data_IF_174027598087
#
_entry.id   IF_174027598087
#
_cell.length_a   1.000
_cell.length_b   1.000
_cell.length_c   1.000
_cell.angle_alpha   90.00
_cell.angle_beta   90.00
_cell.angle_gamma   90.00
#
_symmetry.space_group_name_H-M   'P 1'
#
loop_
_entity.id
_entity.type
_entity.pdbx_description
1 polymer ?
#
# COMPACT_ATOMS: atom_id res chain seq x y z
N UNK A 1 -3.72 12.18 9.73
CA UNK A 1 -2.49 11.98 9.14
C UNK A 1 -2.60 11.58 7.64
N UNK A 2 -1.61 12.19 6.49
CA UNK A 2 -1.81 11.73 4.80
C UNK A 2 -1.67 10.17 4.97
N UNK A 3 -2.00 9.86 3.68
CA UNK A 3 -2.07 8.49 3.71
C UNK A 3 -1.49 8.25 1.90
N UNK A 4 -0.80 7.92 1.34
CA UNK A 4 -0.33 7.77 -0.11
C UNK A 4 -0.43 6.06 -0.42
N UNK A 5 -1.23 6.02 -1.36
CA UNK A 5 -1.80 4.56 -1.77
C UNK A 5 -1.13 4.27 -2.99
N UNK A 6 -0.27 3.68 -3.66
CA UNK A 6 -0.10 2.68 -5.06
C UNK A 6 -0.34 2.22 -5.89
N UNK A 7 -1.22 2.63 -6.80
CA UNK A 7 -2.36 2.08 -7.34
C UNK A 7 -2.11 2.34 -8.83
N UNK A 8 -0.89 2.34 -9.18
CA UNK A 8 -0.29 2.31 -10.63
C UNK A 8 0.14 1.49 -11.33
N UNK A 9 0.33 0.27 -10.75
CA UNK A 9 0.84 -1.23 -11.16
C UNK A 9 -0.72 -2.04 -12.45
N UNK A 10 0.17 -2.46 -13.12
CA UNK A 10 -0.64 -3.39 -13.91
C UNK A 10 -1.22 -5.02 -13.32
N UNK A 11 -0.28 -5.08 -12.37
CA UNK A 11 -1.26 -6.16 -11.73
C UNK A 11 -1.35 -7.80 -12.55
N UNK A 12 0.09 -7.86 -12.86
CA UNK A 12 -0.04 -9.08 -13.98
C UNK A 12 -0.95 -10.70 -13.98
N UNK A 13 -0.56 -10.93 -12.55
CA UNK A 13 -1.33 -12.33 -11.93
C UNK A 13 -2.31 -12.05 -11.72
N UNK A 14 -3.46 -10.97 -12.23
CA UNK A 14 -4.98 -11.32 -11.88
C UNK A 14 -5.36 -11.08 -13.69
N UNK A 15 -4.72 -11.14 -14.66
CA UNK A 15 -4.79 -10.67 -16.21
C UNK A 15 -5.89 -11.63 -16.78
N UNK A 16 -5.93 -12.89 -15.77
CA UNK A 16 -7.06 -13.81 -16.55
C UNK A 16 -8.42 -13.18 -16.55
N UNK A 17 -8.68 -12.13 -15.80
CA UNK A 17 -10.55 -11.79 -15.85
C UNK A 17 -10.72 -10.19 -15.94
N UNK A 18 -9.32 -9.64 -16.56
CA UNK A 18 -9.73 -8.08 -17.42
C UNK A 18 -9.72 -7.52 -16.54
N UNK A 19 -9.89 -7.68 -15.27
CA UNK A 19 -9.80 -6.54 -14.21
C UNK A 19 -8.40 -5.65 -13.72
N UNK A 20 -8.33 -4.55 -13.27
CA UNK A 20 -7.67 -3.59 -12.84
C UNK A 20 -7.40 -4.33 -11.33
N UNK A 21 -6.90 -4.45 -10.80
CA UNK A 21 -6.49 -5.12 -9.58
C UNK A 21 -6.66 -4.58 -8.68
N UNK A 22 -6.69 -2.87 -8.28
CA UNK A 22 -7.31 -2.53 -7.59
C UNK A 22 -8.55 -2.45 -6.95
N UNK A 23 -9.92 -2.57 -8.48
CA UNK A 23 -10.84 -2.85 -8.88
C UNK A 23 -11.59 -4.24 -8.53
N UNK A 24 -10.88 -5.29 -8.29
CA UNK A 24 -11.36 -6.54 -7.99
C UNK A 24 -11.63 -6.44 -6.53
N UNK A 25 -13.27 -6.93 -6.84
CA UNK A 25 -14.23 -7.01 -5.59
C UNK A 25 -14.21 -7.82 -4.79
N UNK A 26 -13.76 -8.30 -3.72
CA UNK A 26 -14.09 -9.03 -2.78
C UNK A 26 -15.19 -8.70 -1.73
N UNK A 27 -15.79 -9.62 -1.87
CA UNK A 27 -17.42 -9.80 -1.08
C UNK A 27 -18.03 -8.41 -1.37
N UNK A 28 -18.00 -8.08 -2.13
CA UNK A 28 -18.76 -6.54 -2.97
C UNK A 28 -18.04 -5.73 -3.38
N UNK A 29 -17.04 -5.39 -2.33
CA UNK A 29 -16.23 -4.27 -1.92
C UNK A 29 -14.91 -4.28 -3.02
N UNK A 30 -14.45 -3.40 -3.72
CA UNK A 30 -13.25 -2.94 -4.59
C UNK A 30 -12.28 -3.09 -3.95
N UNK A 31 -10.65 -3.77 -3.65
CA UNK A 31 -9.90 -3.92 -2.85
C UNK A 31 -9.16 -2.67 -2.67
N UNK A 32 -9.44 -1.23 -3.29
CA UNK A 32 -8.72 -0.11 -3.22
C UNK A 32 -9.56 0.50 -2.17
N UNK A 33 -11.35 0.42 -2.26
CA UNK A 33 -12.02 1.02 -1.14
C UNK A 33 -11.88 0.36 0.17
N UNK A 34 -11.16 -1.02 0.06
CA UNK A 34 -11.49 -1.57 1.45
C UNK A 34 -9.96 -0.91 2.18
N UNK A 35 -9.08 -0.89 1.06
CA UNK A 35 -7.60 -0.26 1.81
C UNK A 35 -8.00 1.59 2.77
N UNK A 36 -8.85 1.63 1.46
CA UNK A 36 -9.54 3.49 2.15
C UNK A 36 -9.77 3.29 3.32
N UNK A 37 -11.10 2.33 3.69
CA UNK A 37 -11.41 2.14 4.96
C UNK A 37 -10.87 1.61 5.69
N UNK A 38 -10.28 1.11 5.87
CA UNK A 38 -9.05 0.88 7.09
C UNK A 38 -8.20 1.71 7.31
N UNK A 39 -7.63 2.37 6.38
CA UNK A 39 -6.66 3.48 7.00
C UNK A 39 -7.80 4.38 7.27
N UNK A 40 -8.88 4.99 7.20
CA UNK A 40 -9.93 5.80 8.12
C UNK A 40 -9.60 5.49 9.31
N UNK A 41 -10.36 4.39 9.36
CA UNK A 41 -10.45 3.90 10.63
C UNK A 41 -9.12 3.96 11.13
N UNK A 42 -8.04 3.36 10.93
CA UNK A 42 -6.41 3.36 11.41
C UNK A 42 -6.54 4.96 11.79
N UNK A 43 -7.15 6.18 11.48
CA UNK A 43 -7.07 7.30 11.30
C UNK A 43 -6.70 8.18 10.06
N UNK A 44 -6.31 7.94 9.32
CA UNK A 44 -5.42 8.54 7.89
C UNK A 44 -6.80 9.23 7.88
N UNK A 45 -6.32 11.08 7.25
CA UNK A 45 -7.80 11.95 6.97
C UNK A 45 -7.32 12.83 5.36
N UNK A 46 -6.77 12.14 4.75
CA UNK A 46 -5.98 12.92 3.55
C UNK A 46 -5.23 11.98 2.59
N UNK A 47 -5.80 11.81 1.49
CA UNK A 47 -5.53 10.55 0.84
C UNK A 47 -4.94 11.23 -0.74
N UNK A 48 -3.90 10.34 -0.86
CA UNK A 48 -3.10 11.18 -2.42
C UNK A 48 -2.73 9.08 -3.12
N UNK A 49 -3.43 9.34 -4.15
CA UNK A 49 -3.57 7.62 -4.90
C UNK A 49 -2.73 8.14 -6.27
N UNK A 50 -1.69 7.02 -6.30
CA UNK A 50 -0.60 7.25 -7.61
C UNK A 50 -1.66 5.82 -8.01
N UNK A 51 -1.92 6.51 -9.72
CA UNK A 51 -2.10 5.97 -10.44
C UNK A 51 -1.51 5.89 -11.73
N UNK A 52 -2.03 4.72 -12.71
CA UNK A 52 -0.51 4.38 -13.89
C UNK A 52 -1.76 3.91 -15.25
N UNK A 53 -1.61 2.73 -14.80
CA UNK A 53 -2.01 1.35 -15.41
C UNK A 53 -3.85 1.76 -15.86
N UNK A 54 -4.54 1.65 -16.72
CA UNK A 54 -5.91 1.92 -16.79
C UNK A 54 -6.19 2.92 -15.70
N UNK A 55 -5.57 4.16 -15.40
CA UNK A 55 -5.91 5.19 -14.54
C UNK A 55 -7.36 5.98 -15.03
N UNK A 56 -8.22 5.87 -16.17
CA UNK A 56 -9.23 6.27 -16.04
C UNK A 56 -10.57 5.30 -15.42
N UNK A 57 -10.14 4.18 -15.34
CA UNK A 57 -11.07 3.24 -14.41
C UNK A 57 -10.88 3.45 -12.84
N UNK A 58 -9.56 3.87 -12.47
CA UNK A 58 -9.54 3.63 -11.30
C UNK A 58 -10.36 5.41 -11.03
N UNK A 59 -9.69 6.26 -11.44
CA UNK A 59 -10.82 8.22 -11.05
C UNK A 59 -11.63 7.45 -10.99
N UNK A 60 -12.24 6.69 -12.33
CA UNK A 60 -14.33 7.05 -12.40
C UNK A 60 -14.50 6.32 -11.04
N UNK A 61 -13.65 5.51 -10.24
CA UNK A 61 -14.35 5.09 -9.31
C UNK A 61 -14.03 5.45 -8.07
N UNK A 62 -12.83 6.24 -7.53
CA UNK A 62 -12.50 7.31 -6.62
C UNK A 62 -13.64 8.72 -6.33
N UNK A 63 -13.57 9.34 -7.01
CA UNK A 63 -14.49 10.62 -7.26
C UNK A 63 -15.84 10.12 -6.56
N UNK A 64 -16.94 9.38 -6.97
CA UNK A 64 -17.87 9.21 -6.29
C UNK A 64 -17.80 8.57 -4.82
N UNK A 65 -16.14 7.48 -4.98
CA UNK A 65 -16.43 7.11 -3.55
C UNK A 65 -15.99 8.31 -2.51
N UNK A 66 -14.72 9.28 -3.15
CA UNK A 66 -14.58 10.16 -2.18
C UNK A 66 -15.60 11.45 -1.57
N UNK A 67 -16.78 11.42 -2.77
CA UNK A 67 -18.25 12.04 -2.20
C UNK A 67 -18.74 11.08 -1.29
N UNK A 68 -18.47 10.00 -1.25
CA UNK A 68 -19.38 9.15 -0.39
C UNK A 68 -18.76 9.18 1.11
N UNK A 69 -17.56 8.92 1.05
CA UNK A 69 -16.45 8.97 2.12
C UNK A 69 -16.58 10.05 3.10
N UNK A 70 -16.70 11.53 2.18
CA UNK A 70 -16.51 12.40 2.96
C UNK A 70 -15.09 12.46 3.11
N UNK A 71 -14.27 12.13 2.16
CA UNK A 71 -12.51 12.30 2.46
C UNK A 71 -12.07 13.32 1.73
N UNK A 72 -10.87 13.74 1.58
CA UNK A 72 -9.93 14.51 0.69
C UNK A 72 -8.91 13.43 -0.04
N UNK A 73 -9.16 13.26 -1.36
CA UNK A 73 -8.71 12.85 -2.04
C UNK A 73 -7.48 13.50 -3.34
N UNK A 74 -6.71 12.89 -3.28
CA UNK A 74 -5.94 13.93 -4.42
C UNK A 74 -4.86 12.68 -5.25
N UNK A 75 -5.55 12.60 -6.78
CA UNK A 75 -5.34 11.43 -7.39
C UNK A 75 -3.25 12.26 -8.43
N UNK A 76 -2.54 11.53 -8.08
CA UNK A 76 -1.23 11.57 -8.89
C UNK A 76 -0.93 10.68 -9.82
N UNK A 77 -1.12 11.22 -11.14
CA UNK A 77 -0.58 10.40 -12.44
C UNK A 77 1.14 9.95 -12.33
N UNK A 78 1.14 8.70 -12.26
CA UNK A 78 2.81 8.31 -13.01
C UNK A 78 2.80 7.74 -14.54
N UNK A 79 3.37 8.43 -14.83
CA UNK A 79 3.18 7.91 -16.69
C UNK A 79 4.34 7.05 -16.93
N UNK A 80 5.09 6.89 -15.60
CA UNK A 80 6.35 5.58 -15.81
C UNK A 80 5.35 4.58 -14.75
N UNK A 81 4.94 4.33 -14.71
CA UNK A 81 4.09 2.93 -14.19
C UNK A 81 4.40 1.76 -14.19
N UNK A 82 5.40 1.76 -15.51
CA UNK A 82 5.81 0.24 -15.63
C UNK A 82 6.68 -0.14 -14.73
N UNK A 83 8.24 1.03 -14.46
CA UNK A 83 8.95 0.91 -13.59
C UNK A 83 8.70 0.78 -12.06
N UNK A 84 9.83 0.48 -11.09
CA UNK A 84 9.33 -0.04 -10.35
C UNK A 84 8.00 0.84 -9.14
N UNK A 85 7.91 0.18 -7.97
CA UNK A 85 7.24 1.16 -7.54
C UNK A 85 7.42 2.58 -6.39
N UNK A 86 9.10 2.55 -6.13
CA UNK A 86 9.90 3.39 -5.73
C UNK A 86 9.18 4.93 -6.55
N UNK A 87 9.90 4.42 -7.55
CA UNK A 87 9.34 5.78 -8.90
C UNK A 87 7.35 6.16 -8.48
N UNK A 88 6.91 5.30 -8.24
CA UNK A 88 5.28 5.75 -7.25
C UNK A 88 5.34 6.73 -6.71
N UNK A 89 6.21 6.43 -5.44
CA UNK A 89 6.49 7.18 -3.92
C UNK A 89 6.75 8.26 -4.54
N UNK A 90 7.88 8.48 -5.44
CA UNK A 90 8.92 10.02 -5.95
C UNK A 90 7.74 10.90 -6.54
N UNK A 91 6.69 10.20 -7.49
CA UNK A 91 5.42 11.23 -7.77
C UNK A 91 4.77 12.01 -6.99
N UNK A 92 4.62 11.60 -5.93
CA UNK A 92 4.03 12.39 -4.78
C UNK A 92 5.31 13.28 -3.94
N UNK A 93 6.18 13.58 -3.93
CA UNK A 93 7.42 14.32 -3.29
C UNK A 93 6.71 15.30 -2.87
N UNK A 94 6.35 16.04 -4.34
CA UNK A 94 6.54 17.78 -4.11
C UNK A 94 4.50 18.10 -3.58
N UNK A 95 4.18 17.06 -3.10
CA UNK A 95 2.71 16.63 -2.38
C UNK A 95 2.55 16.84 -1.22
N UNK A 96 3.48 15.59 -0.67
CA UNK A 96 3.89 15.34 0.22
C UNK A 96 5.06 15.80 1.07
N UNK A 97 5.21 16.72 1.90
CA UNK A 97 6.41 16.90 2.96
C UNK A 97 5.71 16.77 4.39
N UNK A 98 5.18 15.98 4.82
CA UNK A 98 5.28 15.71 5.92
C UNK A 98 5.46 14.01 5.99
N UNK A 99 5.43 13.13 7.59
CA UNK A 99 5.33 11.95 7.80
C UNK A 99 4.03 11.25 7.21
N UNK A 100 3.81 10.50 6.54
CA UNK A 100 2.59 9.84 5.87
C UNK A 100 2.60 8.11 6.14
N UNK A 101 1.85 7.81 6.11
CA UNK A 101 1.40 6.77 5.24
C UNK A 101 1.20 5.87 4.42
N UNK A 102 2.31 4.89 3.77
CA UNK A 102 2.59 4.21 2.30
C UNK A 102 2.01 2.69 2.40
N UNK A 103 0.45 2.37 1.23
CA UNK A 103 0.16 1.77 1.30
C UNK A 103 -0.11 0.99 0.05
N UNK A 104 0.18 -0.11 -0.23
CA UNK A 104 -0.31 -0.62 -1.97
C UNK A 104 -1.80 -0.64 -1.59
N UNK A 105 -2.77 -0.57 -3.04
CA UNK A 105 -3.69 -0.84 -3.21
C UNK A 105 -4.04 -2.10 -3.20
N UNK A 106 -4.20 -2.98 -3.14
CA UNK A 106 -4.34 -4.18 -3.06
C UNK A 106 -3.83 -5.25 -1.98
N UNK A 107 -2.97 -4.19 -0.90
CA UNK A 107 -2.84 -5.35 0.74
C UNK A 107 -4.02 -4.87 1.58
N UNK A 108 -5.00 -6.10 2.44
CA UNK A 108 -5.67 -5.77 3.12
C UNK A 108 -5.43 -6.08 4.68
N UNK A 109 -5.31 -5.14 5.32
CA UNK A 109 -4.85 -5.03 6.74
C UNK A 109 -5.84 -4.65 7.56
N UNK A 110 -5.49 -4.95 8.67
CA UNK A 110 -6.26 -4.56 10.36
C UNK A 110 -6.18 -3.37 10.07
N UNK A 111 -6.86 -2.13 10.96
CA UNK A 111 -6.51 -0.87 11.06
C UNK A 111 -5.95 -0.49 12.24
N UNK A 112 -5.45 -1.72 12.89
CA UNK A 112 -4.94 -1.55 13.96
C UNK A 112 -3.40 -1.62 13.99
N UNK A 113 -2.49 -2.15 12.98
CA UNK A 113 -1.60 -1.77 12.26
C UNK A 113 -0.69 -0.35 11.86
N UNK A 114 -1.87 0.06 11.17
CA UNK A 114 -1.71 1.74 10.97
C UNK A 114 -1.78 2.44 12.88
N UNK A 115 -2.33 2.13 13.43
CA UNK A 115 -2.81 2.97 15.16
C UNK A 115 -1.52 2.43 15.56
N UNK A 116 -0.82 1.19 15.45
CA UNK A 116 0.44 0.60 15.92
C UNK A 116 1.61 1.67 15.68
N UNK A 117 1.68 1.84 13.98
CA UNK A 117 2.59 2.47 13.02
C UNK A 117 2.44 4.14 14.03
N UNK A 118 1.67 4.35 13.80
CA UNK A 118 1.59 5.84 14.69
C UNK A 118 1.55 6.16 15.84
N UNK A 119 1.71 5.10 16.70
CA UNK A 119 2.30 5.18 17.94
C UNK A 119 3.97 4.81 18.46
N UNK A 120 4.81 4.75 17.57
CA UNK A 120 6.32 4.55 17.10
C UNK A 120 6.63 6.06 17.07
N UNK A 121 7.93 6.49 17.74
CA UNK A 121 8.96 7.60 17.13
C UNK A 121 9.55 7.40 15.64
N UNK A 122 8.84 8.41 15.69
CA UNK A 122 9.98 8.24 13.85
C UNK A 122 10.60 9.45 13.69
N UNK A 123 12.25 9.36 13.48
CA UNK A 123 13.32 10.37 13.30
C UNK A 123 12.99 10.85 11.57
N UNK A 124 13.51 12.00 11.16
CA UNK A 124 13.54 12.39 10.25
C UNK A 124 14.84 11.38 9.13
N UNK A 125 14.22 10.93 7.73
CA UNK A 125 14.67 10.00 7.01
C UNK A 125 14.36 8.38 7.34
N UNK A 126 13.74 8.35 8.78
CA UNK A 126 13.20 6.84 9.07
C UNK A 126 12.16 6.38 8.30
N UNK A 127 12.37 4.86 8.15
CA UNK A 127 10.78 4.38 7.42
C UNK A 127 10.87 3.30 8.28
N UNK A 128 9.73 3.35 9.11
CA UNK A 128 8.80 2.34 9.65
C UNK A 128 8.14 1.33 8.46
N UNK A 129 7.90 -0.14 9.11
CA UNK A 129 7.66 -1.17 8.48
C UNK A 129 6.75 -2.04 9.38
N UNK A 130 5.29 -2.46 8.73
CA UNK A 130 4.91 -3.52 9.66
C UNK A 130 5.14 -4.76 8.88
N UNK A 131 5.75 -5.24 9.52
CA UNK A 131 6.23 -6.97 9.43
C UNK A 131 5.12 -8.31 10.09
N UNK A 132 4.98 -8.87 9.55
CA UNK A 132 4.14 -10.37 10.04
C UNK A 132 5.16 -11.32 10.09
N UNK A 133 5.32 -11.47 11.44
CA UNK A 133 6.69 -12.96 11.84
C UNK A 133 6.26 -14.10 11.71
N UNK A 134 4.57 -13.77 11.33
CA UNK A 134 4.45 -15.49 11.07
C UNK A 134 4.79 -16.32 10.21
N UNK A 135 6.10 -17.01 9.85
CA UNK A 135 6.38 -17.21 8.75
C UNK A 135 6.44 -18.91 8.44
N UNK A 136 5.44 -19.36 9.81
CA UNK A 136 5.00 -20.30 9.10
C UNK A 136 3.59 -20.55 8.76
N UNK A 137 3.06 -19.66 8.73
CA UNK A 137 1.37 -19.58 7.60
C UNK A 137 1.29 -20.16 6.37
N UNK A 138 1.02 -21.17 6.06
CA UNK A 138 0.73 -22.27 4.97
C UNK A 138 -0.17 -21.44 4.02
N UNK A 139 -0.48 -20.37 4.18
CA UNK A 139 -1.49 -19.38 3.52
C UNK A 139 -0.10 -18.51 2.55
N UNK A 140 0.98 -18.43 3.10
CA UNK A 140 1.71 -17.40 2.25
C UNK A 140 2.47 -18.12 0.70
N UNK A 141 2.65 -17.52 -0.48
CA UNK A 141 3.19 -17.93 -1.65
C UNK A 141 4.27 -17.54 -1.13
N UNK A 142 5.18 -18.24 -1.02
CA UNK A 142 6.74 -18.10 -0.41
C UNK A 142 7.51 -17.67 -1.81
N UNK A 143 6.81 -18.02 -3.20
CA UNK A 143 7.62 -17.40 -4.59
C UNK A 143 7.29 -16.14 -4.83
N UNK A 144 6.70 -15.33 -3.79
CA UNK A 144 5.37 -13.98 -4.36
C UNK A 144 6.34 -13.11 -3.17
N UNK A 145 6.59 -13.42 -2.01
CA UNK A 145 5.79 -12.92 -0.57
C UNK A 145 7.25 -11.93 -0.45
N UNK A 146 7.51 -10.68 -0.33
CA UNK A 146 8.55 -9.90 0.17
C UNK A 146 9.48 -9.97 1.42
N UNK A 147 9.70 -10.70 1.51
CA UNK A 147 10.56 -11.13 2.79
C UNK A 147 11.27 -9.98 3.43
N UNK A 148 11.54 -10.22 4.47
CA UNK A 148 12.43 -9.51 5.51
C UNK A 148 12.92 -9.93 6.63
N UNK A 149 14.52 -9.93 6.70
CA UNK A 149 15.33 -10.11 7.84
C UNK A 149 15.73 -9.12 8.85
N UNK A 150 14.90 -9.24 10.37
CA UNK A 150 14.91 -8.27 11.07
C UNK A 150 15.80 -8.08 12.61
N UNK A 151 16.68 -7.73 12.45
CA UNK A 151 17.60 -7.65 14.05
C UNK A 151 17.45 -6.96 14.82
N UNK A 152 17.33 -6.73 16.40
CA UNK A 152 17.23 -6.09 17.08
C UNK A 152 16.18 -4.83 16.77
N UNK A 153 15.36 -4.73 16.27
CA UNK A 153 14.09 -3.89 15.24
C UNK A 153 14.56 -3.24 14.44
N UNK A 154 15.28 -3.38 14.00
CA UNK A 154 16.03 -3.14 12.56
C UNK A 154 15.86 -4.24 11.46
N UNK A 155 15.32 -3.58 10.06
CA UNK A 155 15.50 -4.36 8.70
C UNK A 155 16.52 -4.16 8.40
N UNK A 156 17.49 -5.33 8.36
CA UNK A 156 18.67 -5.57 7.58
C UNK A 156 19.05 -5.97 5.99
N UNK A 157 17.63 -6.83 5.67
CA UNK A 157 17.46 -7.06 4.47
C UNK A 157 15.90 -7.29 4.07
N UNK A 158 15.42 -6.72 3.08
CA UNK A 158 13.95 -7.10 2.26
C UNK A 158 14.29 -7.30 0.97
N UNK A 159 13.53 -8.49 0.63
CA UNK A 159 13.46 -8.47 -0.78
C UNK A 159 12.54 -9.89 -0.99
N UNK A 160 12.50 -10.59 -2.19
CA UNK A 160 11.69 -11.53 -2.49
C UNK A 160 12.63 -12.99 -2.54
N UNK A 161 13.83 -12.96 -2.71
CA UNK A 161 14.83 -13.79 -3.36
C UNK A 161 16.16 -14.24 -1.76
N UNK A 162 15.20 -13.29 -1.08
CA UNK A 162 16.54 -13.28 0.37
C UNK A 162 16.55 -14.67 1.03
N UNK A 163 17.48 -15.29 1.42
CA UNK A 163 17.57 -16.39 1.92
C UNK A 163 17.24 -16.80 3.72
N UNK A 164 18.03 -15.64 4.11
CA UNK A 164 17.55 -15.23 5.69
C UNK A 164 16.61 -14.52 5.68
N UNK A 165 15.66 -14.75 6.43
CA UNK A 165 14.33 -14.12 6.65
C UNK A 165 13.38 -14.57 8.18
N UNK A 166 13.53 -13.38 8.47
CA UNK A 166 12.09 -13.95 9.95
C UNK A 166 10.96 -13.17 9.65
N UNK A 167 10.77 -12.53 8.87
CA UNK A 167 9.24 -12.13 8.79
C UNK A 167 9.04 -11.69 6.96
N UNK A 168 7.54 -10.90 6.92
CA UNK A 168 6.72 -10.34 5.97
C UNK A 168 6.93 -9.21 5.90
N UNK A 169 6.47 -8.73 4.37
CA UNK A 169 6.23 -7.37 4.41
C UNK A 169 4.87 -7.36 3.90
N UNK A 170 4.02 -6.57 5.14
CA UNK A 170 2.72 -6.51 5.18
C UNK A 170 2.52 -5.05 4.27
N UNK A 171 2.70 -4.37 3.29
CA UNK A 171 2.56 -3.76 2.93
C UNK A 171 2.34 -2.10 3.15
N UNK A 172 2.49 -1.87 4.45
CA UNK A 172 2.46 -0.97 5.12
C UNK A 172 3.07 -0.47 6.35
N UNK A 173 3.61 0.70 5.29
CA UNK A 173 4.78 1.66 5.93
C UNK A 173 4.70 3.23 6.78
#
# INVERSE_FOLDING_TARGET
MKCLIIAAGQGTRLKKKGEVKPLVSLLGVPLIERVIRSAIEGGATEFYVVTGYQEMLITNFLKPLEERLQISLTLIHNDEWQAENGLSVLKARDRINDQFLLLMADHLFDPDIIRSLRGHPLNEGDVLLAVDTDTQNSLVDMEDVTKVHIQNGKILNIGKTIDEFNGFDTGCF
#
